data_IF_674364521104
#
_entry.id   IF_674364521104
#
_cell.length_a   1.000
_cell.length_b   1.000
_cell.length_c   1.000
_cell.angle_alpha   90.00
_cell.angle_beta   90.00
_cell.angle_gamma   90.00
#
_symmetry.space_group_name_H-M   'P 1'
#
loop_
_entity.id
_entity.type
_entity.pdbx_description
1 polymer ?
#
# COMPACT_ATOMS: atom_id res chain seq x y z
N UNK A 1 12.03 26.58 3.04
CA UNK A 1 11.49 26.17 2.05
C UNK A 1 10.52 26.85 1.24
N UNK A 2 10.52 27.51 0.33
CA UNK A 2 9.56 28.40 -0.47
C UNK A 2 8.34 27.68 -1.45
N UNK A 3 7.75 28.47 -1.42
CA UNK A 3 6.66 27.98 -2.02
C UNK A 3 6.84 27.92 -3.51
N UNK A 4 8.10 28.16 -4.20
CA UNK A 4 8.32 27.18 -5.89
C UNK A 4 8.78 25.99 -5.30
N UNK A 5 9.01 25.44 -4.46
CA UNK A 5 9.41 23.83 -4.57
C UNK A 5 8.35 23.22 -4.51
N UNK A 6 7.17 23.60 -3.78
CA UNK A 6 6.28 22.67 -4.32
C UNK A 6 5.23 22.75 -6.00
N UNK A 7 5.63 23.92 -6.11
CA UNK A 7 4.72 24.10 -7.64
C UNK A 7 5.89 23.56 -8.61
N UNK A 8 7.05 23.30 -8.39
CA UNK A 8 8.22 22.60 -9.34
C UNK A 8 8.05 20.91 -9.04
N UNK A 9 7.79 20.69 -7.86
CA UNK A 9 7.19 19.08 -8.07
C UNK A 9 6.04 19.02 -8.18
N UNK A 10 5.41 19.92 -8.37
CA UNK A 10 3.64 19.76 -9.04
C UNK A 10 3.90 19.26 -10.43
N UNK A 11 4.27 20.10 -11.41
CA UNK A 11 4.38 19.83 -12.29
C UNK A 11 5.20 18.99 -13.17
N UNK A 12 6.31 18.14 -12.23
CA UNK A 12 7.07 17.23 -12.58
C UNK A 12 6.33 15.92 -12.28
N UNK A 13 5.77 15.69 -11.08
CA UNK A 13 4.45 14.88 -10.50
C UNK A 13 3.68 15.16 -11.78
N UNK A 14 2.76 15.90 -12.21
CA UNK A 14 1.47 15.69 -13.54
C UNK A 14 2.38 15.40 -14.69
N UNK A 15 3.35 15.76 -14.98
CA UNK A 15 3.81 15.48 -15.91
C UNK A 15 4.17 13.80 -15.95
N UNK A 16 4.65 13.41 -15.47
CA UNK A 16 4.66 11.85 -15.25
C UNK A 16 3.81 11.14 -14.61
N UNK A 17 2.32 11.79 -13.96
CA UNK A 17 0.99 11.14 -14.09
C UNK A 17 0.59 11.43 -15.25
N UNK A 18 0.58 12.06 -16.74
CA UNK A 18 0.24 12.18 -17.49
C UNK A 18 0.89 11.59 -18.33
N UNK A 19 1.78 10.90 -17.96
CA UNK A 19 2.46 10.00 -19.33
C UNK A 19 3.09 8.69 -18.63
N UNK A 20 2.32 8.16 -17.35
CA UNK A 20 2.36 7.27 -17.30
C UNK A 20 3.56 6.34 -16.44
N UNK A 21 4.36 7.46 -15.98
CA UNK A 21 5.94 7.30 -15.72
C UNK A 21 6.16 7.33 -14.23
N UNK A 22 5.32 6.92 -13.47
CA UNK A 22 5.38 6.96 -12.14
C UNK A 22 4.06 6.04 -11.73
N UNK A 23 4.22 5.37 -9.91
CA UNK A 23 2.94 4.72 -9.55
C UNK A 23 2.23 6.05 -8.95
N UNK A 24 1.32 6.18 -9.08
CA UNK A 24 0.48 6.42 -8.57
C UNK A 24 -0.37 5.84 -7.26
N UNK A 25 -0.05 6.98 -6.45
CA UNK A 25 -0.90 6.62 -4.99
C UNK A 25 -2.37 6.73 -5.15
N UNK A 26 -3.18 5.96 -4.20
CA UNK A 26 -4.40 5.82 -4.29
C UNK A 26 -5.02 8.01 -3.74
N UNK A 27 -4.10 7.97 -2.70
CA UNK A 27 -4.61 9.71 -2.49
C UNK A 27 -4.30 10.43 -3.15
N UNK A 28 -2.95 9.97 -4.05
CA UNK A 28 -2.78 11.05 -5.01
C UNK A 28 -3.62 11.56 -6.20
N UNK A 29 -4.63 10.02 -6.59
CA UNK A 29 -5.55 9.89 -7.35
C UNK A 29 -6.64 10.66 -6.91
N UNK A 30 -7.14 10.70 -5.66
CA UNK A 30 -8.27 11.15 -4.95
C UNK A 30 -8.55 12.60 -4.97
N UNK A 31 -6.67 13.03 -4.64
CA UNK A 31 -6.48 14.33 -4.28
C UNK A 31 -6.93 15.39 -6.00
N UNK A 32 -6.20 14.69 -7.14
CA UNK A 32 -6.61 15.02 -8.27
C UNK A 32 -8.20 14.87 -8.70
N UNK A 33 -8.97 14.01 -8.39
CA UNK A 33 -9.66 13.62 -9.03
C UNK A 33 -11.09 14.82 -7.83
N UNK A 34 -10.58 14.96 -6.64
CA UNK A 34 -11.64 15.86 -5.81
C UNK A 34 -11.59 17.25 -6.47
N UNK A 35 -9.74 17.64 -6.99
CA UNK A 35 -9.81 19.39 -7.99
C UNK A 35 -10.28 19.75 -8.87
N UNK A 36 -10.98 18.36 -9.77
CA UNK A 36 -11.55 18.08 -11.00
C UNK A 36 -12.92 17.62 -10.63
N UNK A 37 -13.74 17.62 -9.67
CA UNK A 37 -15.20 17.73 -9.14
C UNK A 37 -15.31 15.98 -9.50
N UNK A 38 -14.89 15.28 -9.67
CA UNK A 38 -15.01 13.96 -10.24
C UNK A 38 -14.59 12.90 -9.88
N UNK A 39 -15.30 11.50 -10.04
CA UNK A 39 -14.79 10.32 -9.19
C UNK A 39 -13.48 9.72 -9.79
N UNK A 40 -12.62 9.77 -8.76
CA UNK A 40 -11.71 8.79 -9.12
C UNK A 40 -11.55 7.78 -10.02
N UNK A 41 -12.53 6.73 -10.14
CA UNK A 41 -12.43 5.79 -11.09
C UNK A 41 -12.60 6.48 -12.25
N UNK A 42 -13.84 7.63 -12.56
CA UNK A 42 -13.76 8.05 -13.98
C UNK A 42 -12.44 8.37 -14.54
N UNK A 43 -11.07 9.03 -13.58
CA UNK A 43 -10.56 9.17 -13.76
C UNK A 43 -9.80 8.10 -14.42
N UNK A 44 -9.75 6.87 -14.07
CA UNK A 44 -8.96 5.48 -13.90
C UNK A 44 -9.82 4.69 -15.34
N UNK A 45 -10.37 5.08 -15.33
CA UNK A 45 -11.48 4.66 -16.93
C UNK A 45 -11.02 5.43 -18.24
N UNK A 46 -10.98 6.88 -18.12
CA UNK A 46 -10.28 7.58 -19.12
C UNK A 46 -8.78 7.33 -19.31
N UNK A 47 -7.91 7.17 -18.35
CA UNK A 47 -7.32 6.60 -18.08
C UNK A 47 -6.39 5.24 -19.01
N UNK A 48 -7.32 4.97 -18.77
CA UNK A 48 -6.95 3.37 -19.47
C UNK A 48 -7.26 3.09 -20.78
N UNK A 49 -8.41 3.89 -20.90
CA UNK A 49 -9.33 4.02 -22.37
C UNK A 49 -7.94 4.61 -23.11
N UNK A 50 -7.25 5.74 -23.30
CA UNK A 50 -6.09 6.24 -23.71
C UNK A 50 -4.93 5.24 -23.70
N UNK A 51 -4.67 4.80 -23.01
CA UNK A 51 -3.71 3.49 -22.56
C UNK A 51 -3.46 2.18 -23.44
N UNK A 52 -5.30 1.98 -23.30
CA UNK A 52 -5.47 1.09 -24.09
C UNK A 52 -5.95 1.02 -25.89
N UNK A 53 -6.37 2.25 -25.91
CA UNK A 53 -7.06 2.76 -27.44
C UNK A 53 -8.85 2.02 -27.60
N UNK A 54 -9.00 1.70 -26.12
CA UNK A 54 -10.47 0.74 -26.24
C UNK A 54 -11.20 2.47 -25.90
N UNK A 55 -12.43 3.13 -26.82
CA UNK A 55 -13.45 3.85 -26.57
C UNK A 55 -14.15 3.54 -25.34
N UNK A 56 -14.36 4.82 -24.48
CA UNK A 56 -14.27 4.46 -23.02
C UNK A 56 -15.84 4.07 -23.02
N UNK A 57 -16.80 4.10 -23.82
CA UNK A 57 -18.24 3.66 -23.62
C UNK A 57 -18.01 2.01 -23.67
N UNK A 58 -16.98 1.78 -24.22
CA UNK A 58 -16.81 0.06 -24.70
C UNK A 58 -16.24 -0.27 -23.73
N UNK A 59 -15.30 0.47 -23.34
CA UNK A 59 -14.08 0.22 -21.73
C UNK A 59 -15.28 -0.36 -20.58
N UNK A 60 -16.16 0.71 -20.41
CA UNK A 60 -17.58 1.03 -19.62
C UNK A 60 -18.42 0.10 -19.35
N UNK A 61 -19.16 -0.78 -20.25
CA UNK A 61 -19.94 -1.80 -20.53
C UNK A 61 -19.05 -2.90 -20.41
N UNK A 62 -17.85 -3.29 -20.85
CA UNK A 62 -17.19 -4.52 -20.60
C UNK A 62 -16.80 -4.31 -19.35
N UNK A 63 -16.48 -3.57 -18.01
CA UNK A 63 -16.26 -3.38 -16.86
C UNK A 63 -17.28 -4.25 -16.44
N UNK A 64 -18.35 -2.76 -16.72
CA UNK A 64 -19.55 -3.34 -16.34
C UNK A 64 -19.88 -5.29 -16.07
N UNK A 65 -20.00 -5.35 -16.98
CA UNK A 65 -20.22 -6.96 -17.22
C UNK A 65 -19.25 -8.04 -16.66
N UNK A 66 -18.10 -7.45 -16.02
CA UNK A 66 -16.98 -8.22 -15.88
C UNK A 66 -17.76 -8.05 -14.03
N UNK A 67 -18.06 -6.92 -13.83
CA UNK A 67 -18.45 -6.70 -12.18
C UNK A 67 -19.84 -7.30 -11.96
N UNK A 68 -20.36 -7.43 -13.05
CA UNK A 68 -21.75 -8.25 -13.04
C UNK A 68 -21.83 -10.08 -12.53
N UNK A 69 -20.48 -10.18 -13.37
CA UNK A 69 -19.94 -11.74 -13.34
C UNK A 69 -19.42 -11.78 -11.64
N UNK A 70 -18.76 -10.84 -11.32
CA UNK A 70 -18.19 -11.04 -9.66
C UNK A 70 -19.04 -10.74 -8.75
N UNK A 71 -20.09 -10.42 -9.16
CA UNK A 71 -21.66 -10.58 -8.12
C UNK A 71 -21.97 -11.45 -8.12
N UNK A 72 -22.31 -12.22 -9.58
CA UNK A 72 -22.89 -13.35 -9.75
C UNK A 72 -22.36 -14.84 -9.20
N UNK A 73 -21.00 -14.63 -9.12
CA UNK A 73 -20.14 -15.83 -8.47
C UNK A 73 -19.81 -15.47 -7.16
N UNK A 74 -20.51 -14.16 -6.26
CA UNK A 74 -20.46 -13.86 -4.46
C UNK A 74 -18.65 -13.90 -4.45
N UNK A 75 -18.18 -13.09 -5.45
CA UNK A 75 -16.55 -12.55 -5.27
C UNK A 75 -16.57 -11.54 -4.35
N UNK A 76 -17.39 -10.18 -4.36
CA UNK A 76 -17.38 -9.24 -3.84
C UNK A 76 -17.79 -9.71 -2.18
N UNK A 77 -18.70 -10.15 -1.91
CA UNK A 77 -19.36 -10.81 -0.47
C UNK A 77 -17.90 -11.01 -0.03
N UNK A 78 -17.43 -11.78 -0.48
CA UNK A 78 -16.11 -12.82 -0.04
C UNK A 78 -15.09 -12.15 -0.29
N UNK A 79 -14.73 -10.83 -0.81
CA UNK A 79 -13.81 -9.89 -0.28
C UNK A 79 -13.95 -9.13 0.97
N UNK A 80 -15.32 -8.51 1.28
CA UNK A 80 -16.09 -7.48 2.44
C UNK A 80 -15.81 -8.06 3.35
N UNK A 81 -16.26 -9.72 3.89
CA UNK A 81 -16.04 -10.85 4.32
C UNK A 81 -15.12 -11.57 5.08
N UNK A 82 -13.96 -11.07 4.29
CA UNK A 82 -12.57 -11.75 4.54
C UNK A 82 -12.13 -11.58 5.67
N UNK A 83 -11.88 -12.52 7.25
CA UNK A 83 -11.18 -11.94 8.56
C UNK A 83 -9.47 -11.24 8.12
N UNK A 84 -9.86 -10.06 8.44
CA UNK A 84 -8.86 -9.39 9.13
C UNK A 84 -7.32 -10.67 8.71
N UNK A 85 -6.39 -10.52 8.00
CA UNK A 85 -4.92 -11.51 7.87
C UNK A 85 -5.13 -12.07 9.29
N UNK A 86 -5.31 -13.33 9.06
CA UNK A 86 -5.21 -13.93 10.84
C UNK A 86 -3.50 -13.52 11.46
N UNK A 87 -3.45 -13.16 12.42
CA UNK A 87 -2.05 -12.98 13.38
C UNK A 87 -1.05 -14.17 12.54
N UNK A 88 -0.14 -14.16 11.92
CA UNK A 88 0.59 -15.16 11.99
C UNK A 88 1.36 -16.10 12.96
N UNK A 89 1.47 -17.47 13.08
CA UNK A 89 1.71 -17.78 14.29
C UNK A 89 3.04 -17.53 15.25
N UNK A 90 1.78 -17.41 16.26
CA UNK A 90 3.03 -16.17 17.93
C UNK A 90 3.98 -17.03 17.83
N UNK A 91 4.90 -16.40 17.87
CA UNK A 91 6.26 -16.80 18.13
C UNK A 91 6.45 -17.80 19.51
N UNK A 92 7.28 -18.58 19.66
CA UNK A 92 7.25 -20.00 20.54
C UNK A 92 7.49 -19.42 22.33
N UNK A 93 6.96 -19.67 23.14
CA UNK A 93 7.52 -18.99 24.50
C UNK A 93 9.11 -18.69 24.49
N UNK A 94 10.01 -19.47 23.89
CA UNK A 94 11.47 -19.04 24.05
C UNK A 94 11.88 -18.07 22.95
N UNK A 95 11.06 -17.67 21.98
CA UNK A 95 11.72 -16.71 20.86
C UNK A 95 10.80 -15.86 21.44
N UNK A 96 9.60 -15.85 22.43
CA UNK A 96 9.14 -14.38 23.20
C UNK A 96 10.18 -14.55 24.84
N UNK A 97 10.52 -15.10 25.14
CA UNK A 97 11.57 -14.90 26.53
C UNK A 97 12.91 -14.36 25.63
N UNK A 98 13.51 -14.83 24.57
CA UNK A 98 14.32 -13.98 23.86
C UNK A 98 14.69 -12.78 23.31
N UNK A 99 12.91 -12.51 23.09
CA UNK A 99 12.76 -10.77 22.55
C UNK A 99 12.73 -9.95 22.93
N UNK A 100 12.90 -10.37 24.95
CA UNK A 100 12.29 -9.33 25.91
C UNK A 100 13.88 -8.97 26.11
N UNK A 101 14.92 -9.23 25.62
CA UNK A 101 16.18 -8.37 25.59
C UNK A 101 16.25 -7.87 24.46
N UNK A 102 15.65 -7.60 23.21
CA UNK A 102 15.94 -6.81 22.80
C UNK A 102 16.44 -5.41 22.30
N UNK A 103 15.32 -4.82 23.84
CA UNK A 103 15.24 -3.45 23.59
C UNK A 103 16.55 -2.85 24.16
N UNK A 104 17.53 -3.64 24.83
CA UNK A 104 17.95 -3.61 25.65
C UNK A 104 19.44 -3.45 25.15
N UNK A 105 19.84 -4.51 24.25
CA UNK A 105 21.06 -4.65 23.13
C UNK A 105 20.67 -3.59 22.06
N UNK A 106 19.44 -2.93 21.95
CA UNK A 106 19.25 -1.71 20.85
C UNK A 106 19.70 -0.55 21.46
N UNK A 107 19.57 -0.58 22.67
CA UNK A 107 20.27 0.41 24.07
C UNK A 107 21.60 0.83 23.93
N UNK A 108 22.32 -0.49 23.94
CA UNK A 108 23.62 -0.90 23.72
C UNK A 108 24.25 -0.35 22.31
N UNK A 109 23.44 -0.06 21.55
CA UNK A 109 24.00 0.33 20.11
C UNK A 109 23.72 -0.52 19.19
N UNK A 110 23.47 -2.09 19.23
CA UNK A 110 23.68 -3.00 18.47
C UNK A 110 22.45 -2.62 17.30
N UNK A 111 22.54 -2.90 16.11
CA UNK A 111 21.86 -3.23 14.97
C UNK A 111 21.04 -3.97 15.10
N UNK A 112 19.75 -3.82 14.34
CA UNK A 112 18.83 -5.44 13.89
C UNK A 112 19.24 -6.22 13.78
N UNK A 113 20.40 -6.67 13.06
CA UNK A 113 20.94 -7.56 12.49
C UNK A 113 21.43 -8.11 13.25
N UNK A 114 22.42 -7.49 14.09
CA UNK A 114 23.31 -7.91 15.14
C UNK A 114 22.38 -8.60 16.66
N UNK A 115 21.70 -7.83 16.54
CA UNK A 115 20.12 -8.89 17.83
C UNK A 115 19.79 -9.26 17.28
N UNK A 116 19.39 -9.71 16.02
CA UNK A 116 18.54 -11.00 15.44
C UNK A 116 19.59 -12.38 15.41
N UNK A 117 21.05 -11.97 15.06
CA UNK A 117 22.28 -13.13 15.27
C UNK A 117 22.65 -13.43 16.83
N UNK A 118 22.26 -12.23 17.46
CA UNK A 118 22.62 -12.61 19.02
C UNK A 118 21.06 -13.54 19.50
N UNK A 119 20.09 -13.25 19.75
CA UNK A 119 18.50 -13.95 19.65
C UNK A 119 18.40 -15.08 19.23
N UNK A 120 18.75 -14.93 17.82
CA UNK A 120 18.13 -16.51 17.27
C UNK A 120 17.20 -16.63 16.36
N UNK A 121 17.06 -15.24 16.72
CA UNK A 121 15.74 -14.60 15.75
C UNK A 121 15.83 -14.30 13.97
N UNK A 122 14.79 -14.03 13.68
CA UNK A 122 14.66 -13.07 12.56
C UNK A 122 14.79 -11.87 12.25
N UNK A 123 15.61 -11.42 11.46
CA UNK A 123 15.62 -9.66 11.89
C UNK A 123 14.30 -8.89 11.58
N UNK A 124 13.15 -9.46 11.01
CA UNK A 124 12.31 -8.68 10.55
C UNK A 124 11.53 -9.01 11.82
N UNK A 125 11.72 -9.92 12.58
CA UNK A 125 11.24 -10.17 14.01
C UNK A 125 11.34 -9.21 15.23
N UNK A 126 12.91 -9.51 15.05
CA UNK A 126 13.11 -7.62 16.02
C UNK A 126 12.34 -7.01 15.75
N UNK A 127 12.67 -5.97 14.41
CA UNK A 127 12.28 -5.09 13.67
C UNK A 127 10.72 -4.99 14.25
N UNK A 128 9.55 -6.01 13.96
CA UNK A 128 8.55 -5.86 14.85
C UNK A 128 8.53 -5.95 16.25
N UNK A 129 8.95 -6.52 16.66
CA UNK A 129 8.63 -6.30 18.56
C UNK A 129 9.50 -5.34 18.43
N UNK A 130 10.74 -4.42 18.51
CA UNK A 130 10.83 -3.21 18.91
C UNK A 130 9.79 -2.13 18.22
N UNK A 131 9.33 -2.02 16.98
CA UNK A 131 8.29 -1.13 16.75
C UNK A 131 7.00 -1.44 17.27
N UNK A 132 6.68 -2.54 17.89
CA UNK A 132 5.11 -3.26 18.61
C UNK A 132 4.96 -2.27 19.67
N UNK A 133 6.48 -1.81 20.73
CA UNK A 133 6.75 -1.45 21.50
C UNK A 133 6.89 0.17 22.25
N UNK A 134 7.28 0.75 20.65
CA UNK A 134 7.52 1.74 20.46
C UNK A 134 5.85 2.88 20.01
N UNK A 135 5.07 1.72 19.55
CA UNK A 135 3.35 2.56 19.73
C UNK A 135 3.10 2.04 20.73
#
# INVERSE_FOLDING_TARGET
MTQDDLTMIGRRVRNRIERGKTNVTMETLSNVASMLEVDAALLLLLAHSAHSGEPVDIALKRISSKLDALKEEGAIEAITTQPARRPGRPATPDVQKALQRAPLLKEAGMSNSEIAQELGVSKSTVQRFLTKRSN
#
